data_IF_581034936699
#
_entry.id   IF_581034936699
#
_cell.length_a   1.000
_cell.length_b   1.000
_cell.length_c   1.000
_cell.angle_alpha   90.00
_cell.angle_beta   90.00
_cell.angle_gamma   90.00
#
_symmetry.space_group_name_H-M   'P 1'
#
loop_
_entity.id
_entity.type
_entity.pdbx_description
1 polymer ?
#
# COMPACT_ATOMS: atom_id res chain seq x y z
N UNK A 1 -15.16 6.26 3.79
CA UNK A 1 -14.65 5.38 4.85
C UNK A 1 -14.20 3.71 4.04
N UNK A 2 -15.52 3.15 4.14
CA UNK A 2 -15.36 1.70 3.38
C UNK A 2 -14.01 1.72 1.94
N UNK A 3 -13.92 2.08 1.32
CA UNK A 3 -13.17 1.79 0.14
C UNK A 3 -11.48 2.03 0.77
N UNK A 4 -11.38 3.09 1.44
CA UNK A 4 -10.06 3.45 2.56
C UNK A 4 -9.67 2.12 2.99
N UNK A 5 -10.62 1.81 4.24
CA UNK A 5 -10.42 0.50 4.84
C UNK A 5 -9.73 -1.02 3.99
N UNK A 6 -11.51 -0.97 3.07
CA UNK A 6 -10.73 -1.96 1.93
C UNK A 6 -9.25 -2.15 1.16
N UNK A 7 -8.85 -0.59 1.08
CA UNK A 7 -7.59 -0.61 0.31
C UNK A 7 -6.32 -0.89 1.45
N UNK A 8 -6.80 -0.44 2.86
CA UNK A 8 -6.27 -0.27 3.66
C UNK A 8 -5.65 -1.75 4.24
N UNK A 9 -6.83 -2.79 4.48
CA UNK A 9 -6.51 -4.23 4.72
C UNK A 9 -5.94 -4.75 3.36
N UNK A 10 -6.04 -4.90 1.90
CA UNK A 10 -5.76 -5.10 0.97
C UNK A 10 -4.00 -4.68 0.78
N UNK A 11 -3.35 -3.47 1.23
CA UNK A 11 -2.28 -3.26 1.93
C UNK A 11 -1.22 -3.79 2.56
N UNK A 12 -2.15 -4.21 3.98
CA UNK A 12 -1.48 -4.69 4.80
C UNK A 12 -1.45 -6.49 3.96
N UNK A 13 -2.14 -6.81 3.56
CA UNK A 13 -1.89 -8.32 3.44
C UNK A 13 -1.20 -8.35 2.35
N UNK A 14 -0.76 -7.51 1.27
CA UNK A 14 0.22 -7.92 0.21
C UNK A 14 1.62 -7.53 0.85
N UNK A 15 1.61 -6.43 1.97
CA UNK A 15 2.76 -6.36 2.78
C UNK A 15 3.32 -7.41 3.61
N UNK A 16 2.47 -8.27 4.21
CA UNK A 16 2.55 -9.43 5.26
C UNK A 16 3.07 -10.19 3.93
N UNK A 17 2.11 -10.43 2.88
CA UNK A 17 2.75 -11.47 2.05
C UNK A 17 4.01 -11.32 1.01
N UNK A 18 4.49 -9.97 0.75
CA UNK A 18 5.64 -9.74 0.68
C UNK A 18 6.86 -10.05 1.33
N UNK A 19 6.31 -9.62 2.94
CA UNK A 19 7.55 -9.28 4.24
C UNK A 19 7.45 -11.14 4.33
N UNK A 20 6.82 -12.15 4.20
CA UNK A 20 6.75 -13.67 4.87
C UNK A 20 6.31 -12.78 6.34
N UNK A 21 5.83 -11.63 6.80
CA UNK A 21 5.48 -11.59 8.09
C UNK A 21 3.42 -12.26 8.09
N UNK A 22 3.22 -12.11 9.82
CA UNK A 22 1.92 -12.58 10.18
C UNK A 22 1.09 -11.30 9.65
N UNK A 23 -0.09 -10.97 9.45
CA UNK A 23 -0.81 -10.18 9.29
C UNK A 23 -0.63 -9.53 10.31
N UNK A 24 -1.10 -9.80 11.73
CA UNK A 24 -1.00 -9.82 13.17
C UNK A 24 0.18 -8.22 13.45
N UNK A 25 1.29 -8.93 12.59
CA UNK A 25 2.45 -7.89 12.98
C UNK A 25 2.43 -6.39 12.17
N UNK A 26 1.35 -6.40 11.12
CA UNK A 26 1.20 -5.31 10.06
C UNK A 26 0.55 -4.06 11.10
N UNK A 27 0.62 -3.40 10.29
CA UNK A 27 -0.15 -1.73 11.49
C UNK A 27 -0.55 -1.29 10.49
N UNK A 28 -1.23 -0.68 9.83
CA UNK A 28 -2.21 0.65 9.12
C UNK A 28 -1.65 1.46 9.57
N UNK A 29 -1.19 1.96 10.43
CA UNK A 29 -0.68 3.43 11.25
C UNK A 29 0.85 3.45 10.96
N UNK A 30 1.10 2.57 10.38
CA UNK A 30 2.79 2.66 10.19
C UNK A 30 2.64 2.72 8.62
N UNK A 31 3.81 3.17 7.91
CA UNK A 31 4.32 2.97 6.44
C UNK A 31 5.06 1.86 6.50
N UNK A 32 5.17 1.63 5.14
CA UNK A 32 6.07 0.06 4.45
C UNK A 32 7.22 0.34 4.50
N UNK A 33 7.81 1.51 4.71
CA UNK A 33 8.80 1.31 4.90
C UNK A 33 9.50 0.89 6.08
N UNK A 34 8.73 1.58 7.31
CA UNK A 34 9.08 0.59 8.51
C UNK A 34 9.22 -0.57 8.84
N UNK A 35 8.79 -1.31 7.77
CA UNK A 35 8.85 -2.78 7.86
C UNK A 35 10.17 -3.07 7.77
N UNK A 36 10.84 -2.08 6.72
CA UNK A 36 12.56 -2.74 6.35
C UNK A 36 12.28 -3.05 4.46
N UNK A 37 10.95 -2.68 3.89
CA UNK A 37 10.66 -3.06 2.89
C UNK A 37 12.05 -2.16 2.39
N UNK A 38 12.74 -3.05 1.11
CA UNK A 38 14.05 -3.14 0.10
C UNK A 38 13.10 -2.42 -1.74
N UNK A 39 14.35 -2.11 -1.66
CA UNK A 39 13.88 -1.77 -3.57
C UNK A 39 13.06 -2.90 -4.65
N UNK A 40 13.26 -3.82 -4.38
CA UNK A 40 12.26 -5.18 -4.70
C UNK A 40 11.20 -5.10 -4.43
N UNK A 41 11.38 -5.06 -2.81
CA UNK A 41 9.31 -5.41 -2.94
C UNK A 41 9.10 -4.39 -3.03
N UNK A 42 9.48 -3.24 -2.63
CA UNK A 42 8.52 -1.63 -2.77
C UNK A 42 8.19 -1.64 -4.37
N UNK A 43 9.13 -2.38 -5.34
CA UNK A 43 8.51 -2.45 -6.63
C UNK A 43 7.19 -3.40 -6.76
N UNK A 44 7.57 -4.39 -6.55
CA UNK A 44 6.77 -5.71 -6.33
C UNK A 44 5.59 -5.01 -5.96
N UNK A 45 5.28 -4.42 -4.26
CA UNK A 45 3.81 -3.50 -4.04
C UNK A 45 3.55 -2.62 -5.29
N UNK A 46 4.53 -1.72 -5.48
CA UNK A 46 4.27 -1.05 -6.86
C UNK A 46 3.41 -1.10 -7.80
N UNK A 47 3.62 -2.78 -8.18
CA UNK A 47 3.43 -3.28 -9.60
C UNK A 47 2.09 -3.81 -9.07
N UNK A 48 2.16 -4.21 -8.04
CA UNK A 48 0.51 -5.06 -7.63
C UNK A 48 -0.52 -3.47 -7.31
N UNK A 49 -0.34 -2.64 -6.69
CA UNK A 49 -0.88 -1.72 -6.50
C UNK A 49 -1.59 -1.14 -7.89
N UNK A 50 -0.67 -1.07 -9.01
CA UNK A 50 -1.08 -0.45 -10.56
C UNK A 50 -1.92 -1.79 -11.17
N UNK A 51 -1.64 -2.86 -10.87
CA UNK A 51 -2.40 -4.17 -11.24
C UNK A 51 -3.84 -4.22 -10.71
N UNK A 52 -4.23 -4.17 -9.54
CA UNK A 52 -5.04 -4.21 -8.41
C UNK A 52 -6.20 -3.10 -8.82
N UNK A 53 -5.46 -2.27 -8.19
CA UNK A 53 -6.41 -0.50 -7.99
C UNK A 53 -6.63 0.23 -9.58
N UNK A 54 -5.48 -0.24 -10.60
CA UNK A 54 -5.69 0.36 -12.05
C UNK A 54 -4.97 2.00 -11.57
N UNK A 55 -4.34 2.35 -10.30
CA UNK A 55 -3.92 3.50 -9.72
C UNK A 55 -2.54 3.42 -10.14
N UNK A 56 -1.54 4.52 -11.09
CA UNK A 56 -0.45 4.90 -11.18
C UNK A 56 0.37 5.39 -9.73
N UNK A 57 1.40 4.33 -9.26
CA UNK A 57 1.79 5.06 -8.11
C UNK A 57 3.24 4.59 -8.68
N UNK A 58 4.23 6.09 -8.07
CA UNK A 58 5.80 5.93 -8.11
C UNK A 58 6.15 4.92 -7.04
N UNK A 59 7.23 4.24 -7.10
CA UNK A 59 7.91 3.79 -6.17
C UNK A 59 8.52 4.84 -5.32
N UNK A 60 8.59 6.05 -4.98
CA UNK A 60 8.73 6.84 -3.98
C UNK A 60 7.34 6.98 -3.50
N UNK A 61 6.56 6.69 -3.71
CA UNK A 61 5.18 7.06 -2.74
C UNK A 61 4.84 5.41 -1.86
N UNK A 62 5.66 4.71 -2.59
CA UNK A 62 5.43 2.93 -1.54
C UNK A 62 6.42 3.19 -0.32
N UNK A 63 7.86 3.74 -0.96
CA UNK A 63 8.98 3.68 0.12
C UNK A 63 8.75 5.24 1.09
N UNK A 64 7.65 5.60 0.55
CA UNK A 64 7.17 7.31 1.58
C UNK A 64 7.29 6.86 3.16
N UNK A 65 7.57 7.52 4.05
CA UNK A 65 6.81 7.39 5.18
C UNK A 65 5.73 8.03 5.72
N UNK A 66 4.79 7.32 4.99
CA UNK A 66 3.58 8.26 5.21
C UNK A 66 2.48 6.51 5.96
N UNK A 67 1.44 6.82 6.45
CA UNK A 67 0.96 5.62 6.64
C UNK A 67 -0.09 5.41 5.88
N UNK A 68 -0.31 3.77 5.82
CA UNK A 68 -1.12 2.64 4.66
C UNK A 68 -2.14 3.54 4.77
N UNK A 69 -2.92 3.98 5.94
CA UNK A 69 -4.43 4.50 5.63
C UNK A 69 -4.27 5.89 5.04
N UNK A 70 -3.37 6.45 4.90
CA UNK A 70 -3.17 7.86 4.23
C UNK A 70 -2.84 7.69 2.99
N UNK A 71 -2.06 6.44 2.58
CA UNK A 71 -2.14 5.69 1.27
C UNK A 71 -3.13 5.38 0.48
N UNK A 72 -3.70 4.53 0.94
CA UNK A 72 -4.97 4.26 0.68
C UNK A 72 -5.75 5.38 0.48
N UNK A 73 -6.10 6.12 1.25
CA UNK A 73 -6.82 7.69 1.23
C UNK A 73 -6.46 8.31 -0.15
N UNK A 74 -4.96 8.75 -0.26
CA UNK A 74 -4.76 9.07 -1.67
C UNK A 74 -4.98 8.04 -3.11
N UNK A 75 -5.07 7.24 -2.89
CA UNK A 75 -5.47 6.10 -3.62
C UNK A 75 -6.99 6.46 -4.27
N UNK A 76 -7.92 5.89 -2.94
CA UNK A 76 -9.01 6.22 -3.30
C UNK A 76 -9.58 7.35 -3.86
N UNK A 77 -9.02 8.52 -3.83
CA UNK A 77 -9.21 10.31 -4.46
C UNK A 77 -8.75 9.92 -5.88
N UNK A 78 -7.59 9.07 -6.65
CA UNK A 78 -7.44 8.82 -7.83
C UNK A 78 -8.11 7.93 -8.67
N UNK A 79 -8.87 7.00 -8.18
CA UNK A 79 -10.07 5.78 -8.90
C UNK A 79 -10.95 6.84 -8.74
N UNK A 80 -11.35 7.61 -7.89
CA UNK A 80 -12.78 8.78 -8.16
C UNK A 80 -12.29 9.57 -9.09
N UNK A 81 -11.05 9.77 -9.73
CA UNK A 81 -11.11 11.00 -11.07
C UNK A 81 -10.95 10.16 -12.26
N UNK A 82 -10.79 8.82 -12.45
CA UNK A 82 -11.02 8.11 -13.53
C UNK A 82 -11.86 7.92 -14.00
N UNK A 83 -12.90 9.38 -14.53
CA UNK A 83 -13.92 9.20 -15.08
C UNK A 83 -13.92 10.17 -15.57
#
# INVERSE_FOLDING_TARGET
>A
AAAVDTITEALMHQLAWSMMLPIEDINAARPLSAYGVDSLVAAEVRNWITMEMVVEVSVFEVVASVPMCDLADKFVKRVGRVG
#
